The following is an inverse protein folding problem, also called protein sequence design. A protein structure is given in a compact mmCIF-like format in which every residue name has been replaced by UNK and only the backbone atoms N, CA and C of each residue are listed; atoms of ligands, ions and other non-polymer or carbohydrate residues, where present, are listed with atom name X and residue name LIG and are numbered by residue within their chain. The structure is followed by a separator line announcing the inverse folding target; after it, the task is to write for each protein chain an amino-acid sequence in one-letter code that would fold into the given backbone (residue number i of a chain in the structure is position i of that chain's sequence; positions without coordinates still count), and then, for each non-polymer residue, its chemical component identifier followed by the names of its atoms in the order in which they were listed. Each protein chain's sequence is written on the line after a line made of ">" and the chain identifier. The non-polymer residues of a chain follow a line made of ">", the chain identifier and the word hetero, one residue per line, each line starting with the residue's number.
data_IF_398235205442
#
_entry.id   IF_398235205442
#
_cell.length_a   1.000
_cell.length_b   1.000
_cell.length_c   1.000
_cell.angle_alpha   90.00
_cell.angle_beta   90.00
_cell.angle_gamma   90.00
#
_symmetry.space_group_name_H-M   'P 1'
#
loop_
_entity.id
_entity.type
_entity.pdbx_description
1 polymer ?
#
# COMPACT_ATOMS: atom_id res chain seq x y z
N UNK A 1 4.48 -5.33 -18.74
CA UNK A 1 4.52 -5.43 -20.22
C UNK A 1 4.88 -3.92 -20.84
N UNK A 2 5.69 -2.67 -19.66
CA UNK A 2 5.78 -1.33 -20.50
C UNK A 2 7.34 -1.54 -20.94
N UNK A 3 8.09 -2.61 -20.14
CA UNK A 3 9.51 -1.53 -20.61
C UNK A 3 9.90 -2.70 -21.76
N UNK A 4 9.85 -3.45 -22.24
CA UNK A 4 10.16 -4.02 -23.52
C UNK A 4 9.92 -3.18 -25.05
N UNK A 5 8.81 -2.52 -24.75
CA UNK A 5 8.61 -1.66 -25.97
C UNK A 5 9.70 -0.40 -26.00
N UNK A 6 9.95 0.32 -24.81
CA UNK A 6 10.75 1.14 -24.81
C UNK A 6 12.15 1.23 -25.23
N UNK A 7 12.85 -0.23 -24.89
CA UNK A 7 14.03 -0.59 -25.17
C UNK A 7 14.18 -1.03 -26.55
N UNK A 8 13.10 -1.63 -26.98
CA UNK A 8 13.01 -1.54 -28.78
C UNK A 8 13.08 -0.49 -29.08
N UNK A 9 12.37 0.31 -28.77
CA UNK A 9 12.22 1.73 -30.18
C UNK A 9 13.87 2.13 -29.78
N UNK A 10 14.06 2.59 -28.37
CA UNK A 10 15.49 3.17 -28.40
C UNK A 10 16.55 2.07 -28.86
N UNK A 11 16.64 1.19 -29.44
CA UNK A 11 17.48 0.74 -30.07
C UNK A 11 17.35 0.67 -31.77
N UNK A 12 16.58 0.35 -31.78
CA UNK A 12 15.87 1.20 -33.51
C UNK A 12 16.14 2.46 -33.92
N UNK A 13 16.15 3.41 -32.85
CA UNK A 13 16.03 4.79 -33.33
C UNK A 13 17.78 4.53 -32.90
N UNK A 14 18.27 4.30 -32.44
CA UNK A 14 19.89 4.79 -31.94
C UNK A 14 20.56 3.95 -33.39
N UNK A 15 20.22 2.80 -33.96
CA UNK A 15 20.69 2.03 -35.11
C UNK A 15 20.25 2.98 -35.87
N UNK A 16 19.35 3.11 -36.58
CA UNK A 16 18.87 4.50 -37.74
C UNK A 16 19.81 5.96 -37.68
N UNK A 17 20.09 6.17 -36.20
CA UNK A 17 20.57 7.24 -36.27
C UNK A 17 22.20 7.19 -36.43
N UNK A 18 22.47 6.39 -35.62
CA UNK A 18 24.46 5.89 -36.14
C UNK A 18 24.48 5.83 -37.88
N UNK A 19 23.82 5.00 -38.61
CA UNK A 19 23.59 4.79 -40.10
C UNK A 19 23.55 6.41 -40.81
N UNK A 20 22.32 6.97 -40.18
CA UNK A 20 22.44 8.50 -40.28
C UNK A 20 23.76 9.10 -40.40
N UNK A 21 23.88 8.93 -39.17
CA UNK A 21 25.46 10.10 -38.85
C UNK A 21 26.50 9.40 -39.52
N UNK A 22 26.87 8.36 -39.84
CA UNK A 22 27.85 7.45 -40.10
C UNK A 22 28.34 7.37 -41.38
N UNK A 23 27.32 6.93 -42.21
CA UNK A 23 27.26 6.34 -43.61
C UNK A 23 26.93 7.29 -44.43
N UNK A 24 26.58 8.17 -44.16
CA UNK A 24 25.92 9.60 -44.99
C UNK A 24 24.67 8.75 -46.17
N UNK A 25 24.41 7.80 -46.37
CA UNK A 25 23.66 6.82 -47.00
C UNK A 25 22.62 6.67 -46.77
N UNK A 26 20.98 6.64 -47.43
CA UNK A 26 19.72 5.82 -46.83
C UNK A 26 20.11 4.55 -46.00
N UNK A 27 19.82 4.86 -44.95
CA UNK A 27 19.80 3.66 -44.09
C UNK A 27 19.11 1.97 -44.95
N UNK A 28 19.90 0.89 -45.47
CA UNK A 28 18.72 -0.53 -45.92
C UNK A 28 18.38 -1.04 -44.75
N UNK A 29 17.50 -1.56 -44.84
CA UNK A 29 16.33 -2.63 -43.66
C UNK A 29 17.70 -3.78 -43.38
N UNK A 30 18.36 -4.23 -44.06
CA UNK A 30 19.03 -5.10 -43.40
C UNK A 30 20.74 -4.52 -42.75
N UNK A 31 21.03 -3.82 -43.03
CA UNK A 31 21.78 -2.92 -42.02
C UNK A 31 21.32 -1.94 -40.62
N UNK A 32 19.88 -2.18 -40.71
CA UNK A 32 19.19 -1.53 -39.68
C UNK A 32 19.03 -3.00 -38.56
N UNK A 33 18.53 -3.70 -39.28
CA UNK A 33 18.56 -5.23 -38.14
C UNK A 33 19.78 -5.75 -37.53
N UNK A 34 20.77 -6.02 -38.49
CA UNK A 34 22.09 -5.99 -38.30
C UNK A 34 22.56 -5.27 -37.24
N UNK A 35 22.30 -3.77 -37.32
CA UNK A 35 23.14 -2.62 -36.07
C UNK A 35 21.88 -2.76 -34.58
N UNK A 36 20.42 -3.47 -34.68
CA UNK A 36 19.90 -3.30 -33.70
C UNK A 36 20.10 -4.73 -33.22
N UNK A 37 20.61 -5.92 -33.64
CA UNK A 37 20.94 -7.25 -33.30
C UNK A 37 22.52 -6.98 -32.74
N UNK A 38 23.09 -6.09 -33.13
CA UNK A 38 24.85 -5.78 -32.30
C UNK A 38 24.25 -5.09 -30.81
N UNK A 39 23.57 -4.01 -30.92
CA UNK A 39 22.55 -3.51 -30.20
C UNK A 39 22.16 -4.14 -28.74
N UNK A 40 21.20 -5.09 -29.20
CA UNK A 40 21.30 -5.90 -28.07
C UNK A 40 21.92 -6.83 -27.38
N UNK A 41 23.19 -7.00 -28.38
CA UNK A 41 24.36 -7.78 -27.60
C UNK A 41 25.31 -8.60 -28.75
N UNK A 42 24.45 -9.25 -29.89
CA UNK A 42 25.04 -9.93 -31.38
C UNK A 42 26.60 -9.45 -31.20
N UNK A 43 27.50 -10.22 -31.03
CA UNK A 43 29.23 -9.79 -31.52
C UNK A 43 29.27 -10.54 -33.24
N UNK A 44 28.65 -11.33 -33.85
CA UNK A 44 28.57 -11.68 -35.07
C UNK A 44 29.00 -11.17 -36.24
N UNK A 45 28.99 -9.98 -36.22
CA UNK A 45 29.44 -8.87 -37.56
C UNK A 45 30.49 -8.19 -36.62
N UNK A 46 31.93 -8.30 -37.33
CA UNK A 46 32.61 -7.62 -37.00
C UNK A 46 32.88 -6.28 -37.57
N UNK A 47 32.32 -5.70 -38.83
CA UNK A 47 32.18 -4.43 -39.14
C UNK A 47 31.76 -3.37 -38.22
N UNK A 48 30.52 -3.82 -37.45
CA UNK A 48 30.03 -2.67 -36.57
C UNK A 48 30.90 -2.65 -35.20
N UNK A 49 31.67 -3.34 -35.31
CA UNK A 49 32.32 -2.86 -33.66
C UNK A 49 33.00 -1.94 -33.60
N UNK A 50 33.45 -0.84 -35.34
CA UNK A 50 33.94 0.35 -34.48
C UNK A 50 32.61 1.00 -34.02
N UNK A 51 31.54 1.14 -33.61
CA UNK A 51 30.65 1.82 -33.21
C UNK A 51 30.53 1.18 -32.18
N UNK A 52 30.55 0.47 -31.39
CA UNK A 52 29.89 -0.22 -30.21
C UNK A 52 30.70 0.76 -29.04
N UNK A 53 31.54 1.77 -28.85
CA UNK A 53 31.96 2.89 -27.91
C UNK A 53 30.90 3.71 -27.97
N UNK A 54 30.47 4.32 -29.25
CA UNK A 54 29.74 5.21 -29.60
C UNK A 54 27.96 4.72 -28.74
N UNK A 55 27.57 3.44 -29.54
CA UNK A 55 26.77 2.40 -29.19
C UNK A 55 26.46 2.86 -27.32
N UNK A 56 27.39 2.42 -26.55
CA UNK A 56 27.51 2.04 -25.22
C UNK A 56 27.31 3.39 -24.61
N UNK A 57 28.05 4.47 -24.99
CA UNK A 57 27.49 6.14 -24.02
C UNK A 57 25.91 6.29 -24.65
N UNK A 58 25.38 5.91 -25.58
CA UNK A 58 24.24 6.43 -26.11
C UNK A 58 22.94 5.32 -25.73
N UNK A 59 23.36 4.31 -25.72
CA UNK A 59 22.03 3.46 -24.53
C UNK A 59 22.39 4.10 -23.48
N UNK A 60 24.00 3.86 -22.35
CA UNK A 60 24.11 4.48 -21.36
C UNK A 60 23.11 5.48 -20.89
N UNK A 61 23.01 6.59 -21.63
CA UNK A 61 22.36 8.26 -21.99
C UNK A 61 20.56 7.96 -21.88
N UNK A 62 20.66 7.30 -23.15
CA UNK A 62 19.23 7.38 -23.99
C UNK A 62 17.98 6.32 -22.58
N UNK A 63 18.45 5.27 -22.35
CA UNK A 63 17.99 4.45 -21.74
C UNK A 63 17.51 5.09 -20.15
N UNK A 64 18.34 6.41 -19.67
CA UNK A 64 17.79 6.94 -18.63
C UNK A 64 17.50 7.97 -18.56
N UNK A 65 16.76 8.45 -19.39
CA UNK A 65 16.38 10.07 -20.22
C UNK A 65 14.82 9.84 -20.55
N UNK A 66 14.04 9.77 -19.31
CA UNK A 66 12.50 9.63 -19.87
C UNK A 66 12.10 11.10 -20.63
N UNK A 67 12.35 11.87 -21.15
CA UNK A 67 12.10 12.73 -21.95
C UNK A 67 12.06 12.45 -23.39
N UNK A 68 13.51 11.38 -23.30
CA UNK A 68 13.67 11.16 -24.80
C UNK A 68 12.25 9.96 -25.57
N UNK A 69 12.08 9.05 -24.27
CA UNK A 69 10.41 8.68 -24.96
C UNK A 69 9.52 9.46 -24.92
N UNK A 70 9.10 10.53 -24.41
CA UNK A 70 8.45 11.36 -24.57
C UNK A 70 8.49 12.15 -26.19
N UNK A 71 9.27 12.02 -27.05
CA UNK A 71 9.19 12.82 -28.32
C UNK A 71 9.27 11.77 -29.12
N UNK A 72 8.41 12.46 -30.49
CA UNK A 72 7.92 11.51 -31.90
C UNK A 72 9.47 10.84 -32.09
N UNK A 73 9.39 9.68 -32.77
CA UNK A 73 10.82 8.88 -33.94
C UNK A 73 11.36 10.07 -34.30
N UNK A 74 10.92 11.04 -35.12
CA UNK A 74 11.40 11.83 -35.94
C UNK A 74 12.63 12.87 -35.24
N UNK A 75 12.13 13.39 -34.26
CA UNK A 75 12.33 14.10 -33.19
C UNK A 75 13.73 13.36 -32.05
N UNK A 76 13.58 12.27 -32.04
CA UNK A 76 14.18 11.70 -31.07
C UNK A 76 15.59 11.30 -31.97
N UNK A 77 15.21 10.71 -33.35
CA UNK A 77 16.55 10.32 -33.99
C UNK A 77 17.11 11.91 -34.31
N UNK A 78 16.43 13.29 -34.26
CA UNK A 78 17.45 14.25 -34.42
C UNK A 78 18.18 14.60 -33.52
N UNK A 79 17.68 14.61 -32.17
CA UNK A 79 18.05 14.52 -31.09
C UNK A 79 19.67 13.69 -30.77
N UNK A 80 19.17 12.43 -30.87
CA UNK A 80 20.51 11.52 -31.21
C UNK A 80 21.73 11.95 -31.87
N UNK A 81 21.25 12.63 -32.96
CA UNK A 81 22.37 13.12 -34.27
C UNK A 81 22.90 14.22 -33.33
N UNK A 82 22.34 15.24 -33.15
CA UNK A 82 22.90 16.28 -32.26
C UNK A 82 24.23 15.81 -31.44
N UNK A 83 23.59 14.86 -30.97
CA UNK A 83 24.80 14.57 -29.70
C UNK A 83 25.68 13.96 -30.09
N UNK A 84 25.51 13.33 -31.35
CA UNK A 84 26.71 11.98 -32.18
C UNK A 84 27.15 13.02 -32.59
N UNK A 85 26.68 13.88 -33.31
CA UNK A 85 27.40 14.66 -34.11
C UNK A 85 28.87 15.78 -33.75
N UNK A 86 28.19 16.41 -32.25
CA UNK A 86 28.31 16.98 -31.10
C UNK A 86 29.54 16.30 -30.09
N UNK A 87 29.68 15.37 -30.30
CA UNK A 87 30.09 14.16 -29.22
C UNK A 87 31.51 14.80 -28.32
N UNK A 88 32.14 15.71 -28.90
CA UNK A 88 33.06 16.42 -28.10
C UNK A 88 32.54 17.36 -27.35
N UNK A 89 31.30 17.67 -27.33
CA UNK A 89 30.61 18.78 -26.66
C UNK A 89 29.63 18.45 -25.42
N UNK A 90 29.64 16.77 -25.71
CA UNK A 90 28.84 16.27 -24.81
C UNK A 90 29.56 14.89 -24.26
N UNK A 91 30.53 14.92 -23.24
CA UNK A 91 31.57 13.81 -22.85
C UNK A 91 30.99 13.22 -21.86
N UNK A 92 30.36 13.49 -20.99
CA UNK A 92 29.36 12.54 -20.02
C UNK A 92 28.17 12.46 -20.05
N UNK A 93 27.72 11.34 -19.59
CA UNK A 93 26.23 10.74 -19.61
C UNK A 93 25.12 11.86 -18.90
N UNK A 94 25.58 12.48 -17.88
CA UNK A 94 25.05 13.75 -17.50
C UNK A 94 24.82 14.78 -18.49
N UNK A 95 25.90 15.15 -19.24
CA UNK A 95 25.79 16.35 -20.57
C UNK A 95 24.38 15.96 -21.43
N UNK A 96 24.53 14.31 -21.66
CA UNK A 96 23.82 13.99 -22.41
C UNK A 96 22.35 14.37 -22.20
N UNK A 97 22.07 13.62 -20.89
CA UNK A 97 20.58 13.53 -20.37
C UNK A 97 20.11 15.12 -20.34
N UNK A 98 21.53 15.79 -19.62
CA UNK A 98 20.58 17.78 -19.82
C UNK A 98 20.59 18.16 -20.75
N UNK A 99 21.15 17.81 -21.97
CA UNK A 99 20.72 18.50 -23.49
C UNK A 99 18.76 17.74 -23.74
N UNK A 100 18.84 16.13 -23.34
CA UNK A 100 17.64 15.75 -23.56
C UNK A 100 16.72 16.55 -22.61
N UNK A 101 16.82 16.61 -21.62
CA UNK A 101 15.68 17.42 -20.54
C UNK A 101 15.58 18.75 -21.03
N UNK A 102 16.88 19.49 -21.90
CA UNK A 102 16.22 20.76 -22.61
C UNK A 102 15.32 20.72 -23.53
N UNK A 103 15.59 19.26 -24.50
CA UNK A 103 14.68 19.65 -25.52
C UNK A 103 13.15 19.38 -25.26
N UNK A 104 12.76 21.02 -25.69
CA UNK A 104 11.49 21.26 -24.75
C UNK A 104 10.08 20.18 -25.60
N UNK A 105 9.50 19.64 -24.91
CA UNK A 105 8.17 18.63 -25.40
C UNK A 105 7.46 19.54 -26.02
N UNK A 106 7.28 21.05 -25.83
CA UNK A 106 6.80 21.91 -26.18
C UNK A 106 7.20 22.62 -27.56
N UNK A 107 8.35 21.35 -27.72
CA UNK A 107 7.60 21.93 -29.53
C UNK A 107 6.66 20.84 -30.37
N UNK A 108 5.62 20.54 -29.47
CA UNK A 108 4.42 20.15 -30.33
C UNK A 108 4.09 21.63 -31.20
N UNK A 109 4.57 21.77 -32.50
CA UNK A 109 3.94 22.92 -33.04
C UNK A 109 3.55 24.69 -32.15
N UNK A 110 4.84 25.33 -32.14
CA UNK A 110 4.20 25.92 -32.31
C UNK A 110 5.05 26.67 -33.89
N UNK A 111 4.21 26.07 -34.47
CA UNK A 111 4.14 27.00 -35.67
C UNK A 111 2.82 27.74 -35.16
N UNK A 112 3.39 29.01 -34.87
CA UNK A 112 2.24 29.89 -34.30
C UNK A 112 1.03 29.65 -35.88
N UNK A 113 0.39 29.32 -35.56
CA UNK A 113 -0.75 28.73 -36.86
C UNK A 113 -1.02 30.25 -37.13
N UNK A 114 -1.17 30.65 -38.63
CA UNK A 114 -1.01 32.05 -38.75
C UNK A 114 -2.40 32.61 -38.91
N UNK A 115 -3.34 32.99 -38.42
CA UNK A 115 -4.42 33.06 -38.75
C UNK A 115 -4.44 34.39 -39.46
N UNK A 116 -5.31 34.51 -40.62
CA UNK A 116 -5.66 35.36 -41.20
C UNK A 116 -7.17 35.73 -40.84
N UNK A 117 -7.27 37.60 -41.03
CA UNK A 117 -8.51 37.84 -40.34
C UNK A 117 -9.67 36.94 -41.03
N UNK A 118 -10.32 36.01 -40.07
CA UNK A 118 -11.44 35.23 -40.36
C UNK A 118 -12.55 34.85 -39.43
N UNK A 119 -13.20 33.73 -39.60
CA UNK A 119 -14.12 33.13 -38.66
C UNK A 119 -13.93 32.21 -38.73
N UNK A 120 -12.96 31.30 -37.52
CA UNK A 120 -12.19 29.86 -37.31
C UNK A 120 -13.58 28.93 -36.42
N UNK A 121 -13.83 27.89 -36.65
CA UNK A 121 -14.75 26.93 -36.56
C UNK A 121 -13.57 25.58 -35.53
N UNK A 122 -14.10 25.50 -34.00
CA UNK A 122 -13.30 23.76 -33.55
C UNK A 122 -11.80 24.43 -33.41
N UNK A 123 -10.91 25.47 -33.18
CA UNK A 123 -10.26 25.57 -32.84
C UNK A 123 -9.58 25.14 -31.40
N UNK A 124 -8.57 24.25 -31.16
CA UNK A 124 -7.87 23.86 -29.94
C UNK A 124 -7.40 25.09 -29.08
N UNK A 125 -8.14 25.14 -27.42
CA UNK A 125 -8.05 26.05 -26.58
C UNK A 125 -6.31 26.80 -26.61
N UNK A 126 -5.32 25.50 -26.65
CA UNK A 126 -4.04 25.40 -26.61
C UNK A 126 -3.60 27.14 -27.94
N UNK A 127 -4.16 26.69 -29.54
CA UNK A 127 -3.27 26.94 -30.25
C UNK A 127 -4.61 28.29 -30.24
N UNK A 128 -5.73 28.71 -29.81
CA UNK A 128 -6.55 29.80 -29.70
C UNK A 128 -5.57 30.62 -29.00
N UNK A 129 -5.03 30.48 -27.55
CA UNK A 129 -4.00 31.31 -26.80
C UNK A 129 -2.61 31.18 -27.30
N UNK A 130 -2.18 30.35 -28.25
CA UNK A 130 -0.80 30.58 -28.98
C UNK A 130 -0.69 30.98 -30.14
N UNK A 131 -2.15 31.84 -30.63
CA UNK A 131 -2.04 32.31 -31.98
C UNK A 131 -1.64 33.53 -32.17
N UNK A 132 -1.03 34.27 -33.19
CA UNK A 132 -0.94 35.49 -33.79
C UNK A 132 -1.93 36.55 -33.51
N UNK A 133 -3.08 36.49 -32.70
CA UNK A 133 -3.86 37.67 -32.64
C UNK A 133 -3.86 38.01 -31.45
N UNK A 134 -4.22 39.76 -31.14
CA UNK A 134 -4.00 39.74 -29.57
C UNK A 134 -5.56 39.75 -29.12
N UNK A 135 -5.63 39.63 -28.15
CA UNK A 135 -6.91 38.88 -27.51
C UNK A 135 -7.71 40.24 -26.15
N UNK A 136 -8.82 40.36 -26.22
CA UNK A 136 -9.27 41.25 -25.34
C UNK A 136 -8.52 41.93 -23.98
N UNK A 137 -8.21 40.68 -23.80
CA UNK A 137 -7.49 40.83 -22.24
C UNK A 137 -5.62 41.55 -22.81
N UNK A 138 -5.13 41.21 -23.50
CA UNK A 138 -4.40 41.78 -24.25
C UNK A 138 -4.62 43.56 -24.39
N UNK A 139 -5.11 43.49 -25.43
CA UNK A 139 -6.19 45.14 -25.22
C UNK A 139 -6.37 45.95 -24.19
N UNK A 140 -6.89 45.53 -23.26
CA UNK A 140 -7.12 45.95 -21.60
C UNK A 140 -5.91 46.36 -21.09
N UNK A 141 -4.83 45.56 -20.91
CA UNK A 141 -3.72 45.61 -20.40
C UNK A 141 -3.25 46.55 -20.96
N UNK A 142 -2.92 46.39 -22.60
CA UNK A 142 -2.59 47.47 -23.48
C UNK A 142 -3.01 49.32 -23.14
N UNK A 143 -4.17 49.11 -22.89
CA UNK A 143 -4.69 50.52 -22.54
C UNK A 143 -4.37 50.82 -21.32
N UNK A 144 -4.18 50.03 -20.07
CA UNK A 144 -3.50 50.83 -19.12
C UNK A 144 -2.21 51.38 -19.39
N UNK A 145 -1.58 50.48 -19.78
CA UNK A 145 -0.03 50.79 -20.66
C UNK A 145 0.74 49.86 -20.87
N UNK A 146 0.81 50.53 -22.57
CA UNK A 146 1.71 49.76 -23.32
C UNK A 146 3.13 49.12 -22.90
N UNK A 147 3.83 49.92 -21.26
CA UNK A 147 4.82 48.95 -21.27
C UNK A 147 4.65 48.25 -20.41
N UNK A 148 3.82 47.97 -19.50
CA UNK A 148 2.93 46.86 -18.83
C UNK A 148 2.44 45.81 -20.13
N UNK A 149 2.17 46.01 -21.17
CA UNK A 149 1.84 45.38 -22.24
C UNK A 149 3.17 44.54 -22.59
N UNK A 150 3.82 44.95 -23.31
CA UNK A 150 5.03 44.81 -23.55
C UNK A 150 6.25 43.50 -22.28
N UNK A 151 5.67 44.22 -20.80
CA UNK A 151 6.72 42.87 -20.06
C UNK A 151 5.88 41.81 -19.99
N UNK A 152 4.53 42.30 -19.97
CA UNK A 152 3.50 40.81 -19.77
C UNK A 152 3.65 39.59 -20.80
N UNK A 153 3.17 40.27 -22.16
CA UNK A 153 2.93 39.79 -22.95
C UNK A 153 3.92 39.43 -23.75
N UNK A 154 5.19 40.41 -24.18
CA UNK A 154 6.39 40.55 -25.42
C UNK A 154 7.35 39.82 -24.34
N UNK A 155 7.76 40.20 -23.37
CA UNK A 155 9.02 39.54 -22.59
C UNK A 155 8.51 38.86 -21.33
N UNK A 156 7.44 38.77 -20.85
CA UNK A 156 6.91 37.94 -20.04
C UNK A 156 7.64 37.92 -18.76
N UNK A 157 8.39 39.40 -17.96
CA UNK A 157 8.88 39.41 -17.01
C UNK A 157 7.83 39.40 -15.76
N UNK A 158 7.00 39.82 -16.16
CA UNK A 158 5.22 39.68 -15.20
C UNK A 158 4.53 38.47 -15.39
N UNK A 159 4.81 37.50 -14.54
CA UNK A 159 3.83 36.47 -14.30
C UNK A 159 2.11 36.57 -14.25
N UNK A 160 1.96 35.67 -14.73
CA UNK A 160 0.39 35.83 -14.87
C UNK A 160 0.12 34.44 -13.10
N UNK A 161 -0.41 35.57 -12.23
CA UNK A 161 -0.78 34.91 -11.01
C UNK A 161 -2.10 34.32 -10.76
N UNK A 162 -2.57 33.21 -10.71
CA UNK A 162 -3.69 32.62 -10.81
C UNK A 162 -4.30 32.63 -9.65
N UNK A 163 -5.74 33.43 -9.46
CA UNK A 163 -6.81 33.63 -7.91
C UNK A 163 -7.81 32.92 -7.89
N UNK A 164 -8.12 32.67 -7.13
CA UNK A 164 -9.12 31.30 -6.52
C UNK A 164 -10.41 31.39 -7.35
N UNK A 165 -10.87 33.11 -7.14
CA UNK A 165 -11.66 33.64 -7.79
C UNK A 165 -11.86 33.06 -9.76
N UNK A 166 -10.70 33.85 -10.02
CA UNK A 166 -9.81 32.86 -11.13
C UNK A 166 -10.58 30.97 -11.67
N UNK A 167 -9.98 30.80 -10.89
CA UNK A 167 -9.61 28.99 -11.17
C UNK A 167 -11.63 29.16 -10.85
N UNK A 168 -12.20 29.49 -9.92
CA UNK A 168 -13.46 28.70 -9.45
C UNK A 168 -14.63 29.29 -11.12
N UNK A 169 -14.15 30.83 -11.47
CA UNK A 169 -15.00 31.07 -12.65
C UNK A 169 -14.39 30.05 -14.15
N UNK A 170 -13.35 29.99 -14.16
CA UNK A 170 -12.83 28.70 -14.94
C UNK A 170 -13.10 27.57 -15.18
N UNK A 171 -13.67 27.09 -13.76
CA UNK A 171 -14.56 25.48 -13.21
C UNK A 171 -15.82 25.78 -13.94
N UNK A 172 -16.84 26.83 -13.39
CA UNK A 172 -17.73 27.18 -14.12
C UNK A 172 -18.15 27.42 -15.15
N UNK A 173 -17.39 28.10 -15.88
CA UNK A 173 -17.52 28.60 -17.34
C UNK A 173 -17.36 27.06 -18.32
N UNK A 174 -16.32 25.75 -17.44
CA UNK A 174 -16.35 24.59 -18.27
C UNK A 174 -17.54 23.96 -17.82
N UNK A 175 -18.29 23.61 -16.57
CA UNK A 175 -19.20 22.66 -16.31
C UNK A 175 -20.96 23.35 -16.95
N UNK A 176 -20.60 24.74 -17.43
CA UNK A 176 -21.58 25.14 -18.33
C UNK A 176 -21.59 25.14 -19.83
N UNK A 177 -20.56 25.19 -20.15
CA UNK A 177 -20.63 25.40 -21.95
C UNK A 177 -19.81 24.05 -22.17
N UNK A 178 -19.18 23.21 -21.59
CA UNK A 178 -17.93 22.05 -22.18
C UNK A 178 -18.07 21.27 -20.16
N UNK A 179 -19.53 20.72 -20.18
CA UNK A 179 -19.45 19.73 -19.28
C UNK A 179 -18.36 18.58 -19.17
N UNK A 180 -18.33 17.96 -20.58
CA UNK A 180 -17.94 16.67 -20.58
C UNK A 180 -16.11 16.87 -20.41
N UNK A 181 -15.60 18.28 -20.51
CA UNK A 181 -14.41 18.44 -20.43
C UNK A 181 -13.61 18.29 -18.78
N UNK A 182 -14.81 18.68 -17.71
CA UNK A 182 -14.71 18.71 -16.60
C UNK A 182 -14.00 17.61 -15.74
N UNK A 183 -14.20 16.37 -16.25
CA UNK A 183 -13.65 15.29 -15.32
C UNK A 183 -11.74 15.24 -16.09
N UNK A 184 -11.81 15.90 -17.64
CA UNK A 184 -10.31 15.46 -17.72
C UNK A 184 -9.57 16.98 -17.51
N UNK A 185 -10.07 17.98 -17.57
CA UNK A 185 -9.31 19.84 -17.05
C UNK A 185 -9.21 19.34 -15.53
N UNK A 186 -10.34 18.91 -14.55
CA UNK A 186 -10.44 19.04 -13.19
C UNK A 186 -10.33 17.94 -12.28
N UNK A 187 -9.68 17.83 -11.52
CA UNK A 187 -9.66 16.48 -10.59
C UNK A 187 -10.72 16.82 -9.74
N UNK A 188 -11.45 16.03 -10.04
CA UNK A 188 -13.11 15.37 -9.14
C UNK A 188 -12.42 14.89 -8.36
N UNK A 189 -12.82 15.09 -6.74
CA UNK A 189 -13.16 13.87 -5.97
C UNK A 189 -13.59 12.69 -6.36
N UNK A 190 -12.79 11.82 -5.77
CA UNK A 190 -13.17 10.29 -6.71
C UNK A 190 -14.49 10.05 -5.63
N UNK A 191 -15.54 9.30 -6.36
CA UNK A 191 -16.94 8.64 -5.56
C UNK A 191 -16.44 7.87 -4.63
N UNK A 192 -16.96 8.17 -3.39
CA UNK A 192 -16.74 7.17 -2.25
C UNK A 192 -17.45 5.84 -2.49
N UNK A 193 -17.00 5.04 -2.25
CA UNK A 193 -17.63 3.44 -2.36
C UNK A 193 -18.62 3.12 -1.75
N UNK A 194 -19.55 2.05 -2.32
CA UNK A 194 -21.04 2.07 -1.80
C UNK A 194 -20.74 1.23 -0.34
N UNK A 195 -19.53 0.41 -0.11
CA UNK A 195 -19.04 0.11 0.55
C UNK A 195 -18.31 0.51 1.93
N UNK A 196 -17.69 1.97 1.72
CA UNK A 196 -17.00 2.18 2.18
C UNK A 196 -17.60 3.23 3.50
N UNK A 197 -17.06 2.74 4.82
CA UNK A 197 -17.50 3.59 6.15
C UNK A 197 -17.21 5.07 5.95
N UNK A 198 -18.67 5.40 5.64
CA UNK A 198 -18.90 7.06 6.00
C UNK A 198 -18.65 7.81 7.30
N UNK A 199 -19.33 7.45 7.87
CA UNK A 199 -19.61 7.65 9.46
C UNK A 199 -19.29 6.48 10.24
N UNK A 200 -18.79 7.38 11.82
CA UNK A 200 -18.85 6.32 13.01
C UNK A 200 -19.70 6.12 13.20
N UNK A 201 -21.07 6.24 13.47
CA UNK A 201 -21.76 5.40 13.60
C UNK A 201 -22.21 3.92 12.39
N UNK A 202 -21.72 4.25 11.26
CA UNK A 202 -21.97 3.13 10.07
C UNK A 202 -20.30 2.02 10.55
N UNK A 203 -19.21 2.51 11.01
CA UNK A 203 -18.45 1.41 11.97
C UNK A 203 -18.92 0.70 12.83
N UNK A 204 -19.36 1.44 14.03
CA UNK A 204 -19.90 0.92 15.20
C UNK A 204 -21.15 -0.22 14.67
N UNK A 205 -22.00 0.01 14.01
CA UNK A 205 -22.51 -1.33 13.54
C UNK A 205 -22.30 -2.26 12.87
N UNK A 206 -21.27 -2.05 12.16
CA UNK A 206 -20.51 -2.87 11.74
C UNK A 206 -19.56 -3.97 12.37
N UNK A 207 -18.86 -3.23 13.54
CA UNK A 207 -18.17 -4.14 14.81
C UNK A 207 -19.56 -4.50 15.59
N UNK A 208 -20.47 -4.24 15.40
CA UNK A 208 -21.63 -5.12 16.46
C UNK A 208 -21.98 -6.64 15.74
N UNK A 209 -22.00 -6.11 14.56
CA UNK A 209 -22.65 -7.38 13.78
C UNK A 209 -21.52 -8.23 13.24
N UNK A 210 -19.88 -7.83 13.32
CA UNK A 210 -18.97 -8.26 13.69
C UNK A 210 -18.94 -9.38 14.45
N UNK A 211 -19.20 -8.55 15.90
CA UNK A 211 -18.48 -9.35 17.57
C UNK A 211 -19.70 -10.69 17.44
N UNK A 212 -21.19 -10.03 16.74
CA UNK A 212 -21.73 -10.48 17.03
C UNK A 212 -21.78 -12.25 16.46
N UNK A 213 -21.37 -11.92 15.10
CA UNK A 213 -20.88 -13.18 14.80
C UNK A 213 -19.54 -14.42 15.30
N UNK A 214 -18.82 -13.48 16.00
CA UNK A 214 -18.06 -14.62 17.13
C UNK A 214 -18.41 -15.73 18.04
N UNK A 215 -18.00 -16.35 17.96
CA UNK A 215 -18.05 -17.35 18.90
C UNK A 215 -17.69 -16.53 20.39
N UNK A 216 -18.93 -16.83 21.33
CA UNK A 216 -18.81 -15.69 22.51
C UNK A 216 -18.36 -16.85 23.68
N UNK A 217 -17.48 -16.87 24.64
CA UNK A 217 -16.58 -17.03 25.64
C UNK A 217 -17.64 -17.27 26.51
N UNK A 218 -17.73 -18.85 26.74
CA UNK A 218 -18.72 -19.54 27.76
C UNK A 218 -18.73 -18.55 29.11
N UNK A 219 -19.61 -18.49 29.44
CA UNK A 219 -20.04 -17.18 31.04
C UNK A 219 -18.77 -17.80 32.12
N UNK A 220 -19.03 -16.82 33.12
CA UNK A 220 -18.22 -17.06 34.41
C UNK A 220 -19.13 -18.28 35.53
N UNK A 221 -20.35 -17.79 35.09
CA UNK A 221 -21.28 -18.74 35.69
C UNK A 221 -20.95 -19.94 35.41
N UNK A 222 -21.32 -20.29 33.92
CA UNK A 222 -20.99 -22.05 33.54
C UNK A 222 -19.18 -22.23 33.59
N UNK A 223 -18.69 -21.65 33.76
CA UNK A 223 -17.05 -22.15 34.37
C UNK A 223 -17.33 -22.31 35.63
N UNK A 224 -18.09 -21.72 36.32
CA UNK A 224 -17.56 -22.30 37.73
C UNK A 224 -18.21 -23.50 38.44
N UNK A 225 -19.72 -23.85 37.32
CA UNK A 225 -20.44 -24.41 37.32
C UNK A 225 -19.76 -25.83 37.00
N UNK A 226 -18.71 -26.05 35.84
CA UNK A 226 -18.16 -27.38 35.61
C UNK A 226 -16.74 -27.35 36.77
N UNK A 227 -16.59 -26.48 37.01
CA UNK A 227 -15.85 -26.61 38.48
C UNK A 227 -16.70 -27.61 39.88
N UNK A 228 -17.43 -26.94 40.12
CA UNK A 228 -18.16 -26.92 40.85
C UNK A 228 -19.00 -28.69 40.91
N UNK A 229 -18.97 -29.21 39.47
CA UNK A 229 -19.63 -30.43 39.32
C UNK A 229 -18.64 -31.65 39.42
N UNK A 230 -17.33 -30.72 38.87
CA UNK A 230 -16.15 -31.51 39.52
C UNK A 230 -15.67 -31.80 40.81
N UNK A 231 -16.17 -30.78 41.81
CA UNK A 231 -15.77 -30.93 43.27
C UNK A 231 -17.26 -31.34 43.61
N UNK A 232 -18.36 -31.99 43.33
CA UNK A 232 -18.96 -32.39 43.90
C UNK A 232 -18.69 -34.36 43.60
N UNK A 233 -18.05 -34.46 42.74
CA UNK A 233 -17.43 -35.82 42.47
C UNK A 233 -16.48 -36.01 43.13
N UNK A 234 -15.67 -35.23 43.82
CA UNK A 234 -14.45 -35.71 44.97
C UNK A 234 -15.29 -36.21 46.32
N UNK A 235 -14.61 -37.31 46.89
CA UNK A 235 -15.26 -37.45 48.41
C UNK A 235 -15.18 -36.50 49.54
N UNK A 236 -15.91 -36.55 49.81
CA UNK A 236 -15.98 -35.32 50.89
C UNK A 236 -15.21 -35.72 52.35
N UNK A 237 -14.46 -34.83 53.00
CA UNK A 237 -13.45 -35.02 54.17
C UNK A 237 -14.64 -35.55 55.23
N UNK A 238 -13.90 -36.27 55.96
CA UNK A 238 -14.64 -36.48 57.31
C UNK A 238 -14.91 -35.46 58.61
N UNK A 239 -15.63 -34.83 58.45
CA UNK A 239 -16.16 -34.01 60.13
C UNK A 239 -15.16 -34.53 61.26
N UNK A 240 -14.10 -33.22 61.11
CA UNK A 240 -13.16 -33.26 62.47
C UNK A 240 -13.68 -32.83 63.75
N UNK A 241 -15.05 -32.45 63.67
CA UNK A 241 -15.91 -31.40 64.84
C UNK A 241 -17.38 -32.20 64.81
N UNK A 242 -17.52 -32.74 66.43
CA UNK A 242 -18.78 -33.60 66.58
C UNK A 242 -18.50 -34.17 67.74
N UNK A 243 -19.13 -35.36 68.35
CA UNK A 243 -19.56 -35.89 69.88
C UNK A 243 -18.56 -37.00 69.32
N UNK A 244 -17.97 -37.20 70.85
CA UNK A 244 -16.80 -38.79 70.74
C UNK A 244 -17.61 -40.18 69.95
N UNK A 245 -19.20 -40.20 69.45
CA UNK A 245 -19.70 -41.48 68.87
C UNK A 245 -19.47 -40.74 67.24
N UNK A 246 -19.75 -39.57 67.14
CA UNK A 246 -19.94 -38.90 65.61
C UNK A 246 -18.15 -38.59 65.01
N UNK A 247 -16.92 -38.57 65.84
CA UNK A 247 -16.03 -39.13 65.58
C UNK A 247 -15.68 -40.47 65.49
N UNK A 248 -15.88 -41.39 66.32
CA UNK A 248 -15.85 -42.60 66.46
C UNK A 248 -16.73 -43.53 65.01
N UNK A 249 -17.74 -43.14 64.66
CA UNK A 249 -18.27 -43.58 63.25
C UNK A 249 -17.88 -42.87 62.22
N UNK A 250 -17.20 -41.95 61.99
CA UNK A 250 -16.26 -41.88 61.28
C UNK A 250 -14.92 -42.64 61.20
N UNK A 251 -14.27 -42.79 62.13
CA UNK A 251 -13.40 -43.39 62.03
C UNK A 251 -13.12 -45.11 62.00
N UNK A 252 -14.31 -45.54 62.03
CA UNK A 252 -14.92 -46.85 61.76
C UNK A 252 -15.49 -46.89 60.50
N UNK A 253 -15.82 -45.86 59.55
CA UNK A 253 -15.72 -45.96 58.22
C UNK A 253 -14.80 -45.80 57.38
N UNK A 254 -13.50 -45.81 57.57
CA UNK A 254 -12.42 -44.93 57.09
C UNK A 254 -11.88 -46.68 56.52
N UNK A 255 -10.75 -46.58 55.45
CA UNK A 255 -10.32 -48.11 54.83
C UNK A 255 -9.57 -48.79 56.00
N UNK A 256 -9.13 -49.99 56.19
CA UNK A 256 -8.38 -50.72 57.02
C UNK A 256 -7.21 -50.35 57.44
N UNK A 257 -6.43 -49.63 56.15
CA UNK A 257 -4.86 -49.44 56.40
C UNK A 257 -4.84 -47.62 56.91
N UNK A 258 -5.57 -47.56 57.41
CA UNK A 258 -5.52 -45.81 58.15
C UNK A 258 -6.50 -45.99 59.53
N UNK A 259 -7.07 -47.14 60.02
CA UNK A 259 -7.25 -47.50 61.43
C UNK A 259 -6.21 -47.80 62.04
N UNK A 260 -5.23 -47.63 62.05
CA UNK A 260 -3.86 -47.71 63.28
C UNK A 260 -4.46 -47.49 64.04
N UNK A 261 -5.14 -47.79 65.44
CA UNK A 261 -4.67 -47.29 66.94
C UNK A 261 -4.05 -48.55 67.52
N UNK A 262 -3.24 -48.83 67.96
CA UNK A 262 -2.04 -49.34 68.60
C UNK A 262 -3.50 -49.97 69.99
N UNK A 263 -3.20 -51.35 69.72
CA UNK A 263 -4.46 -52.17 70.71
C UNK A 263 -3.95 -52.42 72.18
N UNK A 264 -3.39 -51.21 72.63
CA UNK A 264 -3.36 -50.99 74.09
C UNK A 264 -3.65 -49.39 74.45
N UNK A 265 -3.67 -48.45 73.53
CA UNK A 265 -4.56 -46.88 74.24
C UNK A 265 -5.95 -47.16 73.99
N UNK A 266 -6.67 -46.24 74.99
CA UNK A 266 -7.95 -46.52 75.08
C UNK A 266 -8.68 -45.48 73.48
N UNK A 267 -9.26 -45.69 72.93
CA UNK A 267 -10.18 -44.84 71.52
C UNK A 267 -10.50 -43.73 72.46
N UNK A 268 -9.25 -42.79 72.19
CA UNK A 268 -9.48 -41.54 73.08
C UNK A 268 -9.21 -40.52 71.54
N UNK A 269 -10.46 -39.35 72.02
CA UNK A 269 -10.84 -38.43 70.87
C UNK A 269 -9.48 -37.69 69.79
N UNK A 270 -8.72 -37.70 70.42
CA UNK A 270 -7.07 -37.47 70.06
C UNK A 270 -7.06 -38.17 68.97
N UNK A 271 -7.12 -39.87 69.50
CA UNK A 271 -6.38 -40.36 68.22
C UNK A 271 -7.06 -40.69 67.04
N UNK A 272 -8.73 -41.10 67.63
CA UNK A 272 -9.57 -41.06 66.48
C UNK A 272 -9.41 -40.03 65.61
N UNK A 273 -9.27 -38.70 65.87
CA UNK A 273 -8.89 -37.91 64.91
C UNK A 273 -7.56 -37.27 64.42
N UNK A 274 -6.18 -38.17 64.85
CA UNK A 274 -5.18 -37.73 64.30
C UNK A 274 -5.61 -38.88 62.74
N UNK A 275 -6.09 -40.28 63.39
CA UNK A 275 -6.15 -41.51 62.04
C UNK A 275 -7.13 -40.47 60.92
N UNK A 276 -8.49 -39.86 61.23
CA UNK A 276 -9.36 -38.77 60.22
C UNK A 276 -8.16 -38.14 59.61
N UNK A 277 -7.39 -37.29 60.49
CA UNK A 277 -6.77 -36.42 59.94
C UNK A 277 -5.72 -37.03 58.60
N UNK A 278 -4.88 -37.88 59.08
CA UNK A 278 -4.11 -38.53 57.87
C UNK A 278 -5.11 -38.80 56.82
N UNK A 279 -6.21 -39.84 57.12
CA UNK A 279 -6.70 -39.78 55.75
C UNK A 279 -7.76 -38.35 55.02
N UNK A 280 -8.26 -37.62 55.56
CA UNK A 280 -8.93 -36.25 55.33
C UNK A 280 -7.50 -35.56 54.40
N UNK A 281 -5.76 -36.08 54.81
CA UNK A 281 -4.59 -35.45 53.98
C UNK A 281 -4.47 -36.26 52.71
N UNK A 282 -5.13 -37.25 52.19
CA UNK A 282 -5.13 -38.24 51.24
C UNK A 282 -6.05 -38.08 50.15
N UNK A 283 -6.80 -37.34 50.86
CA UNK A 283 -8.17 -36.81 49.93
C UNK A 283 -7.43 -35.71 48.51
N UNK A 284 -8.52 -35.70 47.33
CA UNK A 284 -7.97 -34.45 46.64
C UNK A 284 -8.56 -32.99 46.67
N UNK A 285 -7.50 -31.99 46.94
CA UNK A 285 -8.41 -30.67 47.25
C UNK A 285 -9.31 -30.43 46.30
N UNK A 286 -10.33 -29.52 46.83
CA UNK A 286 -11.01 -28.73 46.17
C UNK A 286 -10.47 -27.75 45.37
N UNK A 287 -11.18 -28.21 44.12
CA UNK A 287 -10.62 -26.70 43.22
C UNK A 287 -12.01 -25.00 43.33
N UNK A 288 -10.55 -24.24 43.62
CA UNK A 288 -11.17 -22.87 43.83
C UNK A 288 -12.19 -22.02 42.59
N UNK A 289 -12.99 -21.94 42.98
CA UNK A 289 -14.65 -21.16 42.56
C UNK A 289 -14.30 -19.43 42.41
N UNK A 290 -13.27 -19.32 42.85
CA UNK A 290 -12.61 -17.43 42.54
C UNK A 290 -11.77 -17.11 41.83
N UNK A 291 -11.84 -16.27 41.27
CA UNK A 291 -11.09 -15.63 40.32
C UNK A 291 -11.63 -15.24 39.25
N UNK A 292 -10.56 -14.66 38.18
CA UNK A 292 -10.76 -13.64 37.00
C UNK A 292 -10.96 -15.09 36.24
N UNK A 293 -11.79 -14.91 34.98
CA UNK A 293 -12.23 -15.85 33.79
C UNK A 293 -10.77 -16.66 33.58
N UNK A 294 -9.34 -16.50 33.38
CA UNK A 294 -8.12 -16.98 33.64
C UNK A 294 -7.66 -17.93 34.69
N UNK A 295 -8.40 -17.42 35.80
CA UNK A 295 -7.89 -18.42 37.00
C UNK A 295 -9.17 -19.34 37.18
N UNK A 296 -10.46 -19.23 36.45
CA UNK A 296 -10.79 -20.48 36.15
C UNK A 296 -11.07 -21.38 35.21
N UNK A 297 -10.07 -20.70 33.98
CA UNK A 297 -9.32 -21.62 32.97
C UNK A 297 -8.47 -22.68 32.83
N UNK A 298 -7.51 -21.89 34.39
CA UNK A 298 -6.38 -22.93 34.81
C UNK A 298 -7.24 -24.26 35.58
N UNK A 299 -8.38 -23.62 36.48
CA UNK A 299 -8.82 -24.71 37.21
C UNK A 299 -9.26 -25.66 36.15
N UNK A 300 -9.92 -25.10 35.49
CA UNK A 300 -10.80 -26.16 34.08
C UNK A 300 -9.37 -26.84 33.42
N UNK A 301 -8.65 -26.83 32.98
CA UNK A 301 -7.21 -27.25 32.45
C UNK A 301 -6.75 -28.33 33.33
N UNK A 302 -7.05 -28.21 34.49
CA UNK A 302 -6.81 -29.61 35.70
C UNK A 302 -8.08 -31.21 35.14
N UNK A 303 -9.13 -30.52 34.99
CA UNK A 303 -10.02 -31.26 34.81
C UNK A 303 -10.50 -31.67 33.57
N UNK A 304 -10.42 -30.75 32.41
CA UNK A 304 -10.54 -30.98 30.59
C UNK A 304 -9.37 -30.14 30.22
N UNK A 305 -8.50 -30.55 29.66
CA UNK A 305 -7.17 -29.19 28.97
C UNK A 305 -7.98 -29.10 27.62
N UNK A 306 -9.00 -29.97 27.20
CA UNK A 306 -9.12 -29.86 25.57
C UNK A 306 -10.47 -28.55 25.73
N UNK A 307 -11.22 -28.59 26.74
CA UNK A 307 -12.36 -27.58 26.71
C UNK A 307 -11.49 -26.38 27.49
N UNK A 308 -10.39 -26.11 28.18
CA UNK A 308 -9.63 -24.89 28.64
C UNK A 308 -8.93 -24.56 27.03
N UNK A 309 -8.44 -25.16 26.20
CA UNK A 309 -7.66 -24.91 25.22
C UNK A 309 -8.88 -24.00 24.22
N UNK A 310 -10.13 -24.86 24.36
CA UNK A 310 -10.78 -24.29 22.99
C UNK A 310 -11.14 -23.19 23.38
N UNK A 311 -11.29 -22.92 25.19
CA UNK A 311 -12.09 -21.23 25.66
C UNK A 311 -10.86 -20.43 25.16
N UNK A 312 -9.35 -20.65 25.28
CA UNK A 312 -8.76 -20.05 25.20
C UNK A 312 -8.42 -19.07 23.75
N UNK A 313 -8.86 -20.12 23.02
CA UNK A 313 -8.70 -19.93 21.36
C UNK A 313 -9.50 -19.03 20.63
N UNK A 314 -10.90 -18.50 21.64
CA UNK A 314 -11.72 -17.82 21.40
C UNK A 314 -11.29 -16.59 21.16
N UNK A 315 -11.71 -16.08 19.80
CA UNK A 315 -11.27 -14.28 19.37
C UNK A 315 -11.86 -13.35 20.39
N UNK A 316 -10.90 -12.49 21.25
CA UNK A 316 -11.89 -11.43 22.03
C UNK A 316 -13.01 -10.43 21.35
N UNK A 317 -13.93 -10.06 21.17
CA UNK A 317 -14.12 -8.99 20.57
C UNK A 317 -13.81 -7.87 20.98
#
# INVERSE_FOLDING_TARGET
>A
MGSDNSQTRLNTNLAITILICCTNDTPSEQQVDDLIARIAGDKSNSEWAKYDDLIFQMILAGSSSKHLFELDDNQFIDALCHVINNIHQYQSTKCKKDYFATIDTANKDKQNVYFEPGRYTDIANNVYHASNGISSTMLKDARISLMYYHRRHITKEIQFERTEALDFGNLFHTLVLEPEKVAVEFSLPSAIPDHAFTNTDSMKKWLEQHNAKLPQPMSLDELKAIIEQHNATLAEPFSLSGSLEEIGQGYMSLPEAFKTIPGDNKHTAIAMKACIKNYNATLPVPLKTTGNRENLLDQIQIINADLANLERNKPNP
#
